data_IF_860225668830
#
_entry.id   IF_860225668830
#
_cell.length_a   1.000
_cell.length_b   1.000
_cell.length_c   1.000
_cell.angle_alpha   90.00
_cell.angle_beta   90.00
_cell.angle_gamma   90.00
#
_symmetry.space_group_name_H-M   'P 1'
#
loop_
_entity.id
_entity.type
_entity.pdbx_description
1 polymer ?
#
# COMPACT_ATOMS: atom_id res chain seq x y z
N UNK A 1 -11.94 -2.70 10.87
CA UNK A 1 -12.79 -3.39 9.71
C UNK A 1 -12.76 -2.49 8.73
N UNK A 2 -11.92 -2.42 7.45
CA UNK A 2 -12.32 -1.79 6.14
C UNK A 2 -13.29 -1.84 5.26
N UNK A 3 -13.67 -1.32 5.43
CA UNK A 3 -15.62 -1.22 4.96
C UNK A 3 -15.93 -3.03 4.31
N UNK A 4 -15.23 -3.59 2.99
CA UNK A 4 -15.69 -4.82 3.23
C UNK A 4 -14.45 -6.22 3.21
N UNK A 5 -13.43 -5.41 3.61
CA UNK A 5 -12.12 -6.23 4.44
C UNK A 5 -12.06 -6.85 5.67
N UNK A 6 -12.22 -8.22 6.19
CA UNK A 6 -12.34 -8.79 7.17
C UNK A 6 -11.11 -9.68 7.16
N UNK A 7 -10.33 -9.69 8.72
CA UNK A 7 -9.14 -10.64 8.97
C UNK A 7 -9.43 -10.90 10.36
N UNK A 8 -9.70 -12.23 10.23
CA UNK A 8 -9.95 -13.29 11.71
C UNK A 8 -8.91 -13.71 12.04
N UNK A 9 -8.66 -13.83 13.05
CA UNK A 9 -7.34 -13.66 13.73
C UNK A 9 -7.98 -14.83 15.01
N UNK A 10 -7.57 -16.11 15.25
CA UNK A 10 -8.01 -17.39 15.72
C UNK A 10 -6.90 -17.53 16.96
N UNK A 11 -6.64 -17.79 18.57
CA UNK A 11 -5.93 -18.47 19.11
C UNK A 11 -5.36 -20.02 18.68
N UNK A 12 -4.16 -20.24 18.58
CA UNK A 12 -3.25 -21.23 18.18
C UNK A 12 -4.09 -22.60 18.45
N UNK A 13 -4.65 -22.74 19.93
CA UNK A 13 -5.35 -23.76 21.02
C UNK A 13 -6.67 -23.85 20.76
N UNK A 14 -7.12 -22.95 19.22
CA UNK A 14 -8.35 -23.30 18.47
C UNK A 14 -8.11 -24.27 17.87
N UNK A 15 -9.40 -24.80 17.51
CA UNK A 15 -9.67 -26.03 16.25
C UNK A 15 -10.40 -25.53 15.41
N UNK A 16 -11.56 -24.69 15.61
CA UNK A 16 -11.64 -24.08 14.28
C UNK A 16 -11.51 -23.44 13.17
N UNK A 17 -11.77 -23.68 11.90
CA UNK A 17 -11.64 -23.37 10.48
C UNK A 17 -12.45 -22.56 10.18
N UNK A 18 -11.78 -22.04 8.91
CA UNK A 18 -12.76 -20.62 8.23
C UNK A 18 -14.29 -21.14 8.59
N UNK A 19 -14.58 -22.26 7.49
CA UNK A 19 -15.65 -22.69 7.66
C UNK A 19 -16.71 -23.08 8.59
N UNK A 20 -16.35 -22.92 9.74
CA UNK A 20 -17.13 -22.71 10.94
C UNK A 20 -17.40 -21.27 11.60
N UNK A 21 -16.80 -20.60 10.69
CA UNK A 21 -17.40 -18.72 10.86
C UNK A 21 -18.19 -18.79 9.64
N UNK A 22 -18.08 -19.48 8.73
CA UNK A 22 -18.87 -18.90 7.27
C UNK A 22 -20.15 -19.51 7.50
N UNK A 23 -20.52 -20.93 8.12
CA UNK A 23 -21.39 -21.74 8.80
C UNK A 23 -22.44 -20.65 9.45
N UNK A 24 -21.90 -20.46 10.63
CA UNK A 24 -22.27 -19.67 11.82
C UNK A 24 -23.03 -17.99 10.88
N UNK A 25 -21.95 -17.42 9.83
CA UNK A 25 -22.52 -16.46 9.72
C UNK A 25 -23.64 -16.11 8.11
N UNK A 26 -23.68 -17.57 7.81
CA UNK A 26 -24.52 -17.57 6.50
C UNK A 26 -26.18 -17.08 7.37
N UNK A 27 -26.48 -17.31 7.92
CA UNK A 27 -27.56 -16.63 8.82
C UNK A 27 -28.16 -15.41 8.99
N UNK A 28 -27.16 -14.72 9.33
CA UNK A 28 -26.61 -13.14 8.97
C UNK A 28 -27.21 -12.64 7.61
N UNK A 29 -26.54 -13.41 6.58
CA UNK A 29 -26.59 -12.60 5.13
C UNK A 29 -24.58 -11.90 4.70
N UNK A 30 -23.72 -12.66 5.72
CA UNK A 30 -22.97 -12.19 5.75
C UNK A 30 -21.85 -12.09 4.23
N UNK A 31 -21.55 -11.12 3.89
CA UNK A 31 -21.03 -11.28 2.34
C UNK A 31 -19.99 -11.70 2.40
N UNK A 32 -19.81 -12.87 1.86
CA UNK A 32 -18.55 -13.72 1.46
C UNK A 32 -18.33 -13.88 0.23
N UNK A 33 -17.25 -13.05 0.15
CA UNK A 33 -16.46 -13.46 -1.66
C UNK A 33 -16.03 -14.78 -1.76
N UNK A 34 -16.63 -15.33 -2.90
CA UNK A 34 -16.74 -16.62 -3.32
C UNK A 34 -15.04 -16.79 -3.42
N UNK A 35 -14.35 -16.62 -3.94
CA UNK A 35 -12.80 -17.07 -4.14
C UNK A 35 -11.61 -16.06 -3.38
N UNK A 36 -12.37 -14.62 -2.88
CA UNK A 36 -11.35 -14.35 -1.99
C UNK A 36 -11.18 -14.15 -0.62
N UNK A 37 -10.84 -15.40 -0.37
CA UNK A 37 -10.61 -15.87 1.20
C UNK A 37 -9.32 -16.87 1.78
N UNK A 38 -9.03 -16.70 2.36
CA UNK A 38 -7.57 -17.44 2.77
C UNK A 38 -7.71 -18.34 4.14
N UNK A 39 -7.38 -19.58 4.06
CA UNK A 39 -7.51 -20.18 5.40
C UNK A 39 -6.73 -19.79 5.97
N UNK A 40 -6.88 -20.27 7.65
CA UNK A 40 -6.20 -19.53 9.05
C UNK A 40 -4.73 -20.10 8.38
N UNK A 41 -3.97 -19.54 8.58
CA UNK A 41 -2.58 -19.84 8.76
C UNK A 41 -1.63 -18.56 9.38
N UNK A 42 0.06 -18.97 9.30
CA UNK A 42 0.61 -18.52 10.23
C UNK A 42 0.95 -16.56 8.97
N UNK A 43 0.89 -17.27 8.28
CA UNK A 43 0.84 -15.85 7.19
C UNK A 43 -0.45 -15.10 6.64
N UNK A 44 -0.75 -14.35 6.23
CA UNK A 44 -1.88 -13.70 5.52
C UNK A 44 -1.86 -12.58 4.75
N UNK A 45 -2.52 -12.19 3.80
CA UNK A 45 -2.75 -10.97 2.69
C UNK A 45 -3.34 -10.05 3.02
N UNK A 46 -3.33 -9.34 3.82
CA UNK A 46 -4.61 -8.12 4.61
C UNK A 46 -4.07 -6.45 4.02
N UNK A 47 -5.11 -5.77 3.39
CA UNK A 47 -4.92 -4.45 2.64
C UNK A 47 -3.67 -3.87 1.95
N UNK A 48 -3.42 -5.60 1.06
CA UNK A 48 -2.22 -5.75 0.08
C UNK A 48 -0.98 -5.74 1.02
N UNK A 49 -0.98 -6.42 1.91
CA UNK A 49 0.65 -6.47 3.06
C UNK A 49 0.12 -7.33 3.20
N UNK A 50 1.88 -8.32 3.23
CA UNK A 50 1.73 -9.69 3.85
C UNK A 50 2.16 -9.68 5.15
N UNK A 51 0.83 -10.43 6.07
CA UNK A 51 1.54 -10.05 7.41
C UNK A 51 2.27 -11.98 8.17
N UNK A 52 3.10 -11.41 8.95
CA UNK A 52 3.53 -13.14 9.32
C UNK A 52 2.93 -12.73 10.77
N UNK A 53 2.09 -13.11 11.25
CA UNK A 53 1.55 -13.32 12.47
C UNK A 53 2.74 -13.34 13.50
N UNK A 54 3.02 -14.70 13.62
CA UNK A 54 3.85 -15.53 14.31
C UNK A 54 5.53 -14.58 14.85
N UNK A 55 6.19 -14.05 13.68
CA UNK A 55 7.36 -12.93 13.32
C UNK A 55 6.69 -11.59 13.80
N UNK A 56 5.04 -10.87 13.88
CA UNK A 56 4.69 -9.64 14.07
C UNK A 56 5.55 -8.91 13.25
N UNK A 57 5.30 -9.35 11.69
CA UNK A 57 6.14 -8.26 10.75
C UNK A 57 4.99 -8.44 9.45
N UNK A 58 5.23 -7.43 9.22
CA UNK A 58 4.42 -6.63 7.70
C UNK A 58 5.33 -6.35 6.96
N UNK A 59 5.02 -6.96 5.59
CA UNK A 59 6.14 -6.80 4.28
C UNK A 59 4.94 -6.41 3.25
N UNK A 60 5.73 -5.36 2.31
CA UNK A 60 5.00 -5.32 1.00
C UNK A 60 5.28 -6.73 -0.02
N UNK A 61 4.18 -7.46 -0.65
CA UNK A 61 4.49 -8.39 -1.21
C UNK A 61 5.50 -7.97 -2.23
N UNK A 62 6.32 -8.51 -2.99
CA UNK A 62 7.35 -8.41 -3.86
C UNK A 62 7.17 -7.54 -5.24
N UNK A 63 5.99 -8.40 -5.56
CA UNK A 63 5.83 -8.11 -6.93
C UNK A 63 5.24 -6.50 -7.00
N UNK A 64 4.51 -5.90 -5.91
CA UNK A 64 4.10 -5.01 -5.33
C UNK A 64 4.94 -3.29 -5.32
N UNK A 65 6.12 -4.55 -4.68
CA UNK A 65 7.71 -3.39 -4.27
C UNK A 65 8.19 -3.41 -5.75
N UNK A 66 8.60 -3.64 -6.13
CA UNK A 66 8.81 -3.66 -7.79
C UNK A 66 8.21 -2.42 -9.01
N UNK A 67 6.98 -2.75 -8.44
CA UNK A 67 5.87 -1.59 -9.45
C UNK A 67 6.04 -0.52 -8.73
N UNK A 68 6.09 -0.47 -7.61
CA UNK A 68 6.60 1.22 -6.82
C UNK A 68 7.96 1.00 -7.04
N UNK A 69 8.78 0.69 -6.66
CA UNK A 69 10.21 1.43 -6.99
C UNK A 69 10.49 1.36 -8.58
N UNK A 70 9.47 0.47 -9.51
CA UNK A 70 9.85 1.32 -10.62
C UNK A 70 9.33 2.90 -10.92
N UNK A 71 7.62 2.84 -10.31
CA UNK A 71 7.17 3.94 -10.52
C UNK A 71 7.99 5.21 -9.56
N UNK A 72 8.66 4.83 -8.86
CA UNK A 72 10.11 5.82 -7.93
C UNK A 72 10.97 6.17 -8.77
N UNK A 73 11.43 5.11 -9.13
CA UNK A 73 12.61 5.40 -10.53
C UNK A 73 12.43 6.29 -11.19
N UNK A 74 11.48 6.71 -11.77
CA UNK A 74 11.15 7.93 -12.49
C UNK A 74 11.26 8.94 -12.38
N UNK A 75 11.16 9.25 -11.20
CA UNK A 75 11.24 10.67 -10.14
C UNK A 75 12.55 11.14 -9.71
N UNK A 76 13.55 9.72 -9.59
CA UNK A 76 15.53 9.83 -9.35
C UNK A 76 16.05 11.26 -10.34
N UNK A 77 15.74 11.48 -11.32
CA UNK A 77 15.66 12.52 -12.51
C UNK A 77 14.84 13.46 -12.55
N UNK A 78 15.62 14.55 -13.22
CA UNK A 78 14.44 15.82 -13.52
C UNK A 78 14.14 15.98 -15.30
N UNK A 79 13.17 14.56 -15.12
CA UNK A 79 12.49 14.59 -16.33
C UNK A 79 11.06 15.21 -16.16
N UNK A 80 10.49 15.13 -16.91
CA UNK A 80 9.00 16.36 -17.12
C UNK A 80 7.74 15.53 -16.78
N UNK A 81 7.04 15.40 -15.59
CA UNK A 81 6.04 14.87 -14.71
C UNK A 81 4.69 15.36 -15.32
N UNK A 82 3.61 14.73 -15.76
CA UNK A 82 1.89 15.23 -15.45
C UNK A 82 1.28 15.02 -14.27
N UNK A 83 0.67 15.18 -13.77
CA UNK A 83 -0.40 15.53 -12.53
C UNK A 83 -0.75 14.06 -12.21
N UNK A 84 -1.00 13.33 -13.18
CA UNK A 84 -1.26 11.97 -13.22
C UNK A 84 -0.15 10.91 -12.71
N UNK A 85 1.08 10.93 -13.44
CA UNK A 85 2.17 10.50 -12.98
C UNK A 85 2.36 10.99 -11.45
N UNK A 86 2.22 11.97 -11.10
CA UNK A 86 2.87 12.41 -9.46
C UNK A 86 1.77 11.91 -8.18
N UNK A 87 0.16 12.31 -9.28
CA UNK A 87 -1.01 11.45 -8.00
C UNK A 87 -0.88 10.07 -8.33
N UNK A 88 -0.43 9.12 -9.12
CA UNK A 88 0.03 7.60 -8.68
C UNK A 88 1.26 7.35 -7.98
N UNK A 89 2.00 7.56 -8.39
CA UNK A 89 3.50 7.94 -7.33
C UNK A 89 3.08 8.23 -5.95
N UNK A 90 2.38 9.40 -5.74
CA UNK A 90 2.27 9.94 -4.28
C UNK A 90 0.91 8.82 -3.55
N UNK A 91 0.04 7.99 -4.21
CA UNK A 91 -0.91 7.44 -3.86
C UNK A 91 -0.47 6.01 -3.46
N UNK A 92 0.69 5.55 -3.79
CA UNK A 92 1.40 4.42 -3.77
C UNK A 92 1.81 4.64 -2.66
N UNK A 93 2.79 5.74 -2.55
CA UNK A 93 3.84 5.74 -1.27
C UNK A 93 3.07 6.26 -0.10
N UNK A 94 1.61 6.70 0.17
CA UNK A 94 0.58 7.20 1.17
C UNK A 94 -0.03 5.66 1.64
N UNK A 95 -0.31 4.89 0.24
CA UNK A 95 -0.52 3.25 1.11
C UNK A 95 0.87 2.56 1.73
N UNK A 96 2.06 2.47 1.54
CA UNK A 96 3.19 2.12 2.51
C UNK A 96 3.50 3.30 3.55
N UNK A 97 3.09 4.45 3.80
CA UNK A 97 3.70 5.02 4.61
C UNK A 97 2.26 4.46 5.75
N UNK A 98 1.52 3.92 4.98
CA UNK A 98 0.13 3.72 6.56
C UNK A 98 0.73 2.43 7.20
N UNK A 99 1.60 1.71 6.88
CA UNK A 99 2.74 0.74 7.57
C UNK A 99 4.00 0.49 7.95
N UNK A 100 4.83 1.75 6.92
CA UNK A 100 6.18 1.76 7.46
C UNK A 100 6.07 3.39 8.15
N UNK A 101 5.91 3.53 8.85
CA UNK A 101 5.80 4.89 9.45
C UNK A 101 7.01 5.77 9.62
N UNK A 102 8.25 5.01 9.21
CA UNK A 102 9.66 5.57 9.01
C UNK A 102 9.88 6.77 7.85
N UNK A 103 8.96 5.49 7.01
CA UNK A 103 8.97 6.25 5.50
C UNK A 103 8.27 7.48 5.67
N UNK A 104 7.34 7.74 6.67
CA UNK A 104 6.23 8.68 6.21
C UNK A 104 7.04 10.10 6.12
N UNK A 105 7.88 10.28 6.54
CA UNK A 105 8.60 11.81 6.46
C UNK A 105 8.85 12.39 5.07
N UNK A 106 9.35 11.03 4.63
CA UNK A 106 9.55 11.13 2.87
C UNK A 106 8.44 11.14 1.80
N UNK A 107 7.59 11.61 2.57
CA UNK A 107 6.02 11.78 1.85
C UNK A 107 5.94 13.66 1.41
N UNK A 108 6.93 14.21 2.06
CA UNK A 108 6.85 15.46 2.31
C UNK A 108 6.75 15.94 0.75
N UNK A 109 7.98 16.24 0.53
CA UNK A 109 8.23 16.85 -1.11
C UNK A 109 7.66 16.36 -1.99
N UNK A 110 7.20 14.80 -2.11
CA UNK A 110 5.93 14.67 -2.84
C UNK A 110 4.82 15.32 -2.77
N UNK A 111 4.69 15.31 -2.01
CA UNK A 111 3.37 15.80 -1.94
C UNK A 111 3.34 17.69 -2.20
N UNK A 112 4.10 18.19 -1.47
CA UNK A 112 4.76 19.85 -2.02
C UNK A 112 4.54 20.14 -3.46
N UNK A 113 5.22 18.50 -4.17
CA UNK A 113 5.32 18.80 -5.82
C UNK A 113 3.70 18.58 -6.46
N UNK A 114 3.33 17.56 -5.65
CA UNK A 114 1.47 17.52 -5.85
C UNK A 114 1.07 19.10 -5.80
N UNK A 115 0.90 19.59 -5.09
CA UNK A 115 0.25 20.96 -4.22
C UNK A 115 0.97 21.95 -5.28
N UNK A 116 1.84 21.92 -6.31
CA UNK A 116 1.88 22.63 -7.14
C UNK A 116 1.15 22.94 -8.22
N UNK A 117 0.75 21.65 -8.69
CA UNK A 117 -0.62 22.00 -9.77
C UNK A 117 -1.87 22.39 -8.95
N UNK A 118 -2.14 23.32 -7.59
CA UNK A 118 -3.30 23.79 -7.22
C UNK A 118 -3.12 25.17 -8.23
N UNK A 119 -2.22 25.56 -8.19
CA UNK A 119 -1.56 27.02 -9.02
C UNK A 119 -1.28 26.93 -10.77
N UNK A 120 -1.79 25.55 -10.72
CA UNK A 120 -1.28 25.70 -12.39
C UNK A 120 -2.08 24.41 -13.06
N UNK A 121 -2.22 24.61 -14.87
CA UNK A 121 -3.67 23.79 -15.57
C UNK A 121 -2.70 22.52 -15.08
N UNK A 122 -3.83 21.27 -14.74
CA UNK A 122 -3.78 19.73 -14.77
C UNK A 122 -3.16 19.49 -15.95
N UNK A 123 -3.11 20.12 -17.36
CA UNK A 123 -2.18 19.62 -18.26
C UNK A 123 -0.93 19.75 -18.47
N UNK A 124 -0.15 20.93 -17.86
CA UNK A 124 0.81 21.59 -17.37
C UNK A 124 1.84 20.23 -16.96
N UNK A 125 2.82 19.71 -17.66
CA UNK A 125 4.16 19.05 -17.39
C UNK A 125 4.97 20.05 -16.51
N UNK A 126 5.64 19.17 -15.49
CA UNK A 126 6.50 20.09 -14.34
C UNK A 126 7.60 19.58 -14.59
N UNK A 127 9.02 19.48 -14.41
CA UNK A 127 9.83 19.26 -13.93
C UNK A 127 10.09 18.61 -12.55
N UNK A 128 10.64 17.71 -12.38
CA UNK A 128 10.91 16.89 -10.89
C UNK A 128 12.08 17.52 -10.06
N UNK A 129 11.56 18.42 -9.20
CA UNK A 129 12.79 19.51 -8.21
C UNK A 129 13.45 18.28 -7.54
N UNK A 130 14.60 19.21 -7.55
CA UNK A 130 15.89 18.00 -6.99
C UNK A 130 15.37 17.57 -4.94
N UNK A 131 14.47 18.38 -4.57
CA UNK A 131 14.47 17.63 -3.05
C UNK A 131 13.09 16.41 -3.17
N UNK A 132 12.22 16.51 -4.49
CA UNK A 132 11.60 15.27 -4.61
C UNK A 132 12.43 14.16 -5.56
N UNK A 133 13.85 14.50 -6.02
CA UNK A 133 14.60 12.94 -6.44
C UNK A 133 15.39 12.63 -5.59
N UNK A 134 15.68 13.72 -4.29
CA UNK A 134 16.46 13.39 -3.31
C UNK A 134 15.51 12.16 -2.17
N UNK A 135 14.00 12.80 -2.14
CA UNK A 135 13.22 11.62 -1.28
C UNK A 135 12.99 10.20 -2.31
N UNK A 136 13.02 10.49 -3.57
CA UNK A 136 12.75 9.33 -4.67
C UNK A 136 13.98 8.21 -4.35
N UNK A 137 15.02 9.03 -4.10
CA UNK A 137 16.26 8.11 -4.02
C UNK A 137 16.28 7.40 -2.60
N UNK A 138 15.53 7.90 -1.24
CA UNK A 138 15.44 6.75 -0.54
C UNK A 138 14.27 5.92 -0.67
N UNK A 139 13.34 6.36 -0.93
CA UNK A 139 12.36 5.43 -1.66
C UNK A 139 13.00 4.30 -2.04
N UNK A 140 13.38 4.89 -3.65
CA UNK A 140 14.03 3.30 -4.29
C UNK A 140 15.13 2.48 -2.84
N UNK A 141 15.66 2.91 -2.41
CA UNK A 141 16.39 1.91 -0.99
C UNK A 141 15.70 0.76 -0.48
N UNK A 142 14.39 1.87 -0.09
CA UNK A 142 13.64 1.33 1.06
C UNK A 142 13.11 0.18 0.41
N UNK A 143 12.29 0.56 -0.87
CA UNK A 143 11.17 -0.36 -1.70
C UNK A 143 12.47 -2.26 -2.27
#
# INVERSE_FOLDING_TARGET
MWVDDFLFIKPLTSDFQLKDIQSTTESLGFPWHPTKFSEFGPKVTYLGFEWDLHRMTVKLPDEKSDVFRQRVAAFRHSDVKSLKEVREVCGSLQNITMMARDLAPYLSEFNNFLSAWSTKSQYQKLYVPVPVQDEAKVWFKAL
#
